data_IF_681921106488
#
_entry.id   IF_681921106488
#
_cell.length_a   1.000
_cell.length_b   1.000
_cell.length_c   1.000
_cell.angle_alpha   90.00
_cell.angle_beta   90.00
_cell.angle_gamma   90.00
#
_symmetry.space_group_name_H-M   'P 1'
#
loop_
_entity.id
_entity.type
_entity.pdbx_description
1 polymer ?
#
# COMPACT_ATOMS: atom_id res chain seq x y z
N UNK A 1 -4.80 -41.11 1.36
CA UNK A 1 -5.46 -40.25 2.18
C UNK A 1 -5.10 -39.02 1.81
N UNK A 2 -5.44 -38.02 0.66
CA UNK A 2 -5.65 -37.00 0.09
C UNK A 2 -5.94 -35.89 1.34
N UNK A 3 -4.69 -34.73 1.41
CA UNK A 3 -5.49 -33.25 1.56
C UNK A 3 -4.10 -32.74 0.45
N UNK A 4 -3.99 -32.06 -0.83
CA UNK A 4 -3.98 -31.09 -1.86
C UNK A 4 -3.65 -30.07 -1.21
N UNK A 5 -2.56 -29.34 -0.83
CA UNK A 5 -2.01 -27.75 -0.24
C UNK A 5 -2.92 -26.75 -1.32
N UNK A 6 -3.56 -25.85 -0.39
CA UNK A 6 -4.40 -24.94 -1.06
C UNK A 6 -3.54 -24.49 -2.10
N UNK A 7 -3.86 -24.86 -3.35
CA UNK A 7 -3.89 -23.62 -4.37
C UNK A 7 -3.66 -22.21 -3.60
N UNK A 8 -3.12 -21.04 -3.47
CA UNK A 8 -3.18 -20.38 -4.03
C UNK A 8 -3.71 -19.75 -5.09
N UNK A 9 -4.71 -18.64 -5.45
CA UNK A 9 -5.05 -18.47 -6.49
C UNK A 9 -4.14 -16.97 -6.49
N UNK A 10 -3.26 -16.92 -7.51
CA UNK A 10 -2.26 -15.71 -7.38
C UNK A 10 -3.56 -14.85 -8.10
N UNK A 11 -3.58 -13.31 -7.92
CA UNK A 11 -4.11 -12.38 -8.03
C UNK A 11 -3.90 -11.87 -9.49
N UNK A 12 -4.07 -11.16 -10.47
CA UNK A 12 -4.00 -10.91 -11.60
C UNK A 12 -2.85 -9.93 -11.36
N UNK A 13 -1.47 -9.96 -11.80
CA UNK A 13 -0.89 -8.84 -11.93
C UNK A 13 -0.71 -7.86 -13.17
N UNK A 14 -0.83 -6.76 -12.70
CA UNK A 14 -0.83 -5.84 -13.72
C UNK A 14 0.64 -5.05 -13.27
N UNK A 15 1.48 -4.84 -14.18
CA UNK A 15 2.76 -4.01 -14.61
C UNK A 15 3.22 -3.22 -14.84
N UNK A 16 3.74 -2.23 -14.39
CA UNK A 16 4.43 -1.14 -14.99
C UNK A 16 2.84 -0.54 -15.94
N UNK A 17 1.79 -0.26 -15.17
CA UNK A 17 0.37 0.51 -15.61
C UNK A 17 1.02 1.82 -15.64
N UNK A 18 0.80 2.43 -17.28
CA UNK A 18 0.38 3.81 -17.24
C UNK A 18 -0.35 4.42 -16.39
N UNK A 19 -0.39 5.95 -16.35
CA UNK A 19 -1.49 6.84 -15.21
C UNK A 19 -2.78 6.71 -15.32
N UNK A 20 -3.04 6.44 -17.13
CA UNK A 20 -4.36 6.50 -17.24
C UNK A 20 -4.78 5.07 -17.31
N UNK A 21 -4.06 3.84 -17.44
CA UNK A 21 -4.92 2.49 -16.94
C UNK A 21 -5.40 2.46 -15.65
N UNK A 22 -4.22 3.37 -14.73
CA UNK A 22 -4.38 3.11 -12.84
C UNK A 22 -5.16 3.77 -12.87
N UNK A 23 -6.25 4.85 -13.11
CA UNK A 23 -7.09 6.09 -13.04
C UNK A 23 -8.37 4.50 -13.55
N UNK A 24 -8.60 4.01 -14.73
CA UNK A 24 -9.32 3.10 -15.25
C UNK A 24 -10.05 2.13 -14.14
N UNK A 25 -8.71 1.43 -13.64
CA UNK A 25 -8.70 0.79 -12.75
C UNK A 25 -9.45 1.16 -11.56
N UNK A 26 -8.75 2.21 -10.60
CA UNK A 26 -9.18 2.81 -9.52
C UNK A 26 -11.21 3.48 -9.71
N UNK A 27 -11.48 3.83 -11.21
CA UNK A 27 -12.23 4.36 -11.25
C UNK A 27 -13.63 2.75 -11.35
N UNK A 28 -13.05 1.88 -11.90
CA UNK A 28 -14.08 0.46 -12.01
C UNK A 28 -13.97 -0.53 -10.86
N UNK A 29 -13.35 0.04 -9.88
CA UNK A 29 -13.14 -0.57 -8.66
C UNK A 29 -14.25 0.79 -7.65
N UNK A 30 -14.64 1.68 -7.90
CA UNK A 30 -14.93 2.73 -7.38
C UNK A 30 -14.25 3.22 -5.73
N UNK A 31 -13.09 3.14 -6.27
CA UNK A 31 -11.87 3.87 -5.27
C UNK A 31 -11.39 5.34 -5.74
N UNK A 32 -12.53 6.02 -6.19
CA UNK A 32 -12.69 7.30 -6.41
C UNK A 32 -13.57 8.15 -7.68
N UNK A 33 -13.39 8.84 -8.14
CA UNK A 33 -14.40 9.63 -8.81
C UNK A 33 -13.73 10.72 -9.40
N UNK A 34 -14.30 11.62 -10.61
CA UNK A 34 -13.42 12.43 -11.47
C UNK A 34 -13.95 13.53 -10.55
N UNK A 35 -12.84 14.74 -10.92
CA UNK A 35 -12.99 15.93 -10.30
C UNK A 35 -13.77 16.69 -11.46
N UNK A 36 -13.63 18.07 -11.59
CA UNK A 36 -14.44 18.63 -12.49
C UNK A 36 -13.42 19.16 -13.96
N UNK A 37 -11.70 19.22 -13.88
CA UNK A 37 -11.23 18.89 -14.55
C UNK A 37 -10.11 17.59 -14.60
N UNK A 38 -11.22 16.27 -14.43
CA UNK A 38 -10.20 15.35 -14.42
C UNK A 38 -9.51 14.07 -13.82
N UNK A 39 -8.92 14.94 -12.55
CA UNK A 39 -8.68 15.04 -11.10
C UNK A 39 -9.28 13.32 -10.77
N UNK A 40 -8.39 12.71 -10.28
CA UNK A 40 -8.96 11.40 -9.39
C UNK A 40 -8.60 12.08 -7.87
N UNK A 41 -10.45 11.98 -7.56
CA UNK A 41 -10.73 12.34 -6.13
C UNK A 41 -11.12 11.09 -5.38
N UNK A 42 -10.01 10.87 -4.23
CA UNK A 42 -10.20 9.87 -3.54
C UNK A 42 -10.75 10.67 -1.81
N UNK A 43 -11.24 9.56 -1.04
CA UNK A 43 -11.05 9.55 0.63
C UNK A 43 -10.43 8.49 1.14
N UNK A 44 -9.23 9.06 1.91
CA UNK A 44 -8.75 7.95 2.70
C UNK A 44 -9.38 7.17 4.12
N UNK A 45 -10.61 7.63 4.32
CA UNK A 45 -11.12 7.71 5.09
C UNK A 45 -10.35 7.67 6.53
N UNK A 46 -10.58 6.48 7.56
CA UNK A 46 -10.54 6.84 8.83
C UNK A 46 -9.06 7.55 9.26
N UNK A 47 -7.92 7.54 8.18
CA UNK A 47 -6.23 7.57 8.40
C UNK A 47 -5.88 8.71 7.34
N UNK A 48 -7.06 9.90 7.78
CA UNK A 48 -6.12 11.47 6.63
C UNK A 48 -4.60 11.72 6.88
N UNK A 49 -3.93 11.33 7.51
CA UNK A 49 -2.50 11.80 7.94
C UNK A 49 -1.65 10.29 8.20
N UNK A 50 -0.49 10.86 8.75
CA UNK A 50 0.38 9.80 8.57
C UNK A 50 0.03 9.36 10.04
N UNK A 51 0.35 7.79 10.54
CA UNK A 51 0.21 7.47 11.75
C UNK A 51 2.13 7.50 13.17
N UNK A 52 2.26 7.97 13.43
CA UNK A 52 4.00 8.25 13.37
C UNK A 52 4.12 6.71 14.80
N UNK A 53 3.15 6.87 14.84
CA UNK A 53 3.92 5.24 16.24
C UNK A 53 3.23 3.88 15.85
N UNK A 54 2.93 3.76 14.02
CA UNK A 54 2.81 2.86 13.52
C UNK A 54 4.32 2.03 12.52
N UNK A 55 5.12 3.43 12.67
CA UNK A 55 6.68 2.94 11.89
C UNK A 55 7.88 2.49 13.02
N UNK A 56 7.94 1.31 12.20
CA UNK A 56 9.41 0.72 12.63
C UNK A 56 10.50 0.65 11.99
N UNK A 57 11.39 0.72 12.65
CA UNK A 57 12.58 -0.30 11.59
C UNK A 57 12.62 -1.86 12.00
N UNK A 58 13.38 -2.55 11.40
CA UNK A 58 13.55 -3.87 12.02
C UNK A 58 14.96 -3.45 12.40
N UNK A 59 14.75 -4.15 13.62
CA UNK A 59 16.37 -4.32 14.43
C UNK A 59 17.45 -5.23 13.77
N UNK A 60 18.17 -5.03 13.25
CA UNK A 60 19.03 -6.11 12.38
C UNK A 60 20.84 -5.29 13.06
N UNK A 61 21.74 -6.35 12.64
CA UNK A 61 23.15 -6.03 13.06
C UNK A 61 23.91 -4.70 12.02
N UNK A 62 23.53 -5.13 10.86
CA UNK A 62 23.64 -4.06 9.46
C UNK A 62 23.57 -2.82 9.67
N UNK A 63 22.88 -2.73 10.61
CA UNK A 63 21.87 -0.60 10.46
C UNK A 63 21.99 -0.63 12.07
N UNK A 64 22.04 -1.09 13.16
CA UNK A 64 21.68 -0.88 14.28
C UNK A 64 22.37 0.80 14.92
N UNK A 65 23.62 0.50 14.70
CA UNK A 65 24.56 1.60 15.07
C UNK A 65 24.57 2.65 14.11
N UNK A 66 23.51 2.64 13.43
CA UNK A 66 23.82 3.79 12.31
C UNK A 66 22.04 4.21 12.64
N UNK A 67 20.95 3.67 13.23
CA UNK A 67 19.71 3.84 13.57
C UNK A 67 19.61 4.92 14.93
N UNK A 68 19.57 6.45 14.89
CA UNK A 68 18.91 7.03 16.30
C UNK A 68 17.87 6.60 17.22
N UNK A 69 17.81 5.28 17.77
CA UNK A 69 16.96 4.69 18.34
C UNK A 69 15.70 5.87 19.40
N UNK A 70 15.16 5.56 19.87
CA UNK A 70 13.82 6.29 20.56
C UNK A 70 12.56 6.37 20.31
N UNK A 71 11.79 7.12 20.91
CA UNK A 71 10.06 6.85 21.15
C UNK A 71 10.18 7.68 19.36
N UNK A 72 10.89 8.20 18.59
CA UNK A 72 10.21 8.15 17.17
C UNK A 72 10.82 7.27 16.36
N UNK A 73 12.09 6.02 16.62
CA UNK A 73 12.67 5.44 15.75
C UNK A 73 12.52 3.77 16.84
N UNK A 74 11.66 3.57 16.51
CA UNK A 74 11.12 1.92 17.39
C UNK A 74 11.49 1.03 16.03
#
# INVERSE_FOLDING_TARGET
MLTVSPQLKAARIFENLSPAELYEHALARGEGVFGADGQLLVDTGEHTGRSPNDKFFVREPSSEAHIAWGKTNK
#
